data_IF_370382575424
#
_entry.id   IF_370382575424
#
_cell.length_a   1.000
_cell.length_b   1.000
_cell.length_c   1.000
_cell.angle_alpha   90.00
_cell.angle_beta   90.00
_cell.angle_gamma   90.00
#
_symmetry.space_group_name_H-M   'P 1'
#
loop_
_entity.id
_entity.type
_entity.pdbx_description
1 polymer ?
#
# COMPACT_ATOMS: atom_id res chain seq x y z
N UNK A 1 34.96 3.68 -12.55
CA UNK A 1 33.79 3.02 -12.48
C UNK A 1 33.73 1.49 -11.69
N UNK A 2 33.48 1.85 -10.83
CA UNK A 2 33.18 0.63 -9.48
C UNK A 2 32.61 -0.33 -9.23
N UNK A 3 32.30 -1.90 -8.92
CA UNK A 3 31.55 -2.55 -8.65
C UNK A 3 30.23 -2.39 -7.88
N UNK A 4 30.21 -1.10 -7.42
CA UNK A 4 28.90 -0.57 -6.59
C UNK A 4 28.04 0.28 -7.45
N UNK A 5 28.92 0.66 -8.70
CA UNK A 5 27.59 1.30 -10.12
C UNK A 5 27.24 0.22 -10.85
N UNK A 6 27.51 -1.09 -10.71
CA UNK A 6 26.63 -1.76 -11.52
C UNK A 6 26.11 -2.86 -11.29
N UNK A 7 26.22 -2.76 -9.48
CA UNK A 7 24.93 -3.36 -8.57
C UNK A 7 24.16 -2.36 -9.27
N UNK A 8 23.67 -1.05 -8.67
CA UNK A 8 22.84 -0.06 -9.19
C UNK A 8 21.82 -0.20 -10.49
N UNK A 9 22.60 -0.73 -11.58
CA UNK A 9 22.39 -0.81 -12.85
C UNK A 9 21.49 -2.17 -13.17
N UNK A 10 21.50 -3.14 -12.16
CA UNK A 10 21.05 -4.42 -12.58
C UNK A 10 19.41 -4.55 -12.20
N UNK A 11 18.88 -3.86 -11.51
CA UNK A 11 17.30 -4.22 -11.42
C UNK A 11 16.82 -2.71 -11.67
N UNK A 12 16.21 -2.40 -12.93
CA UNK A 12 15.58 -1.66 -13.34
C UNK A 12 14.38 -2.35 -13.31
N UNK A 13 13.27 -2.64 -12.05
CA UNK A 13 11.95 -3.02 -12.65
C UNK A 13 11.00 -3.10 -13.59
N UNK A 14 10.92 -4.05 -14.15
CA UNK A 14 10.54 -4.05 -16.01
C UNK A 14 9.28 -3.63 -15.54
N UNK A 15 8.57 -3.47 -16.91
CA UNK A 15 7.02 -3.10 -17.12
C UNK A 15 5.73 -3.88 -16.15
N UNK A 16 6.69 -5.70 -16.69
CA UNK A 16 5.96 -6.64 -16.00
C UNK A 16 5.92 -6.65 -14.86
N UNK A 17 6.86 -6.40 -14.01
CA UNK A 17 6.95 -6.59 -12.89
C UNK A 17 5.90 -5.64 -12.19
N UNK A 18 6.01 -4.21 -12.53
CA UNK A 18 5.26 -3.28 -12.62
C UNK A 18 4.23 -3.24 -12.92
N UNK A 19 3.16 -4.03 -13.80
CA UNK A 19 2.18 -4.62 -14.11
C UNK A 19 1.70 -5.27 -12.79
N UNK A 20 2.12 -6.24 -12.79
CA UNK A 20 2.07 -7.47 -11.71
C UNK A 20 1.83 -7.20 -10.09
N UNK A 21 2.86 -5.53 -10.14
CA UNK A 21 2.32 -5.38 -8.65
C UNK A 21 1.08 -4.31 -8.48
N UNK A 22 0.61 -3.11 -9.75
CA UNK A 22 -0.62 -3.07 -9.81
C UNK A 22 -1.89 -4.22 -9.55
N UNK A 23 -1.41 -4.87 -10.21
CA UNK A 23 -2.50 -5.94 -9.97
C UNK A 23 -2.74 -6.60 -8.67
N UNK A 24 -1.84 -7.21 -8.29
CA UNK A 24 -1.11 -7.40 -6.43
C UNK A 24 -1.92 -6.25 -6.02
N UNK A 25 -1.71 -5.49 -5.76
CA UNK A 25 -2.56 -3.75 -5.37
C UNK A 25 -3.76 -3.86 -5.25
N UNK A 26 -4.41 -3.96 -6.64
CA UNK A 26 -5.61 -3.72 -6.95
C UNK A 26 -6.80 -5.20 -6.51
N UNK A 27 -5.82 -6.14 -6.55
CA UNK A 27 -6.77 -7.66 -5.21
C UNK A 27 -6.62 -7.36 -3.90
N UNK A 28 -5.48 -6.75 -3.38
CA UNK A 28 -5.33 -6.79 -1.88
C UNK A 28 -6.09 -5.58 -1.59
N UNK A 29 -6.72 -4.42 -1.97
CA UNK A 29 -7.38 -3.08 -2.12
C UNK A 29 -9.24 -3.91 -2.05
N UNK A 30 -9.42 -4.60 -3.01
CA UNK A 30 -10.68 -4.91 -3.70
C UNK A 30 -11.31 -6.30 -2.16
N UNK A 31 -10.08 -7.33 -1.68
CA UNK A 31 -10.48 -8.47 -1.39
C UNK A 31 -10.34 -8.12 0.65
N UNK A 32 -10.12 -6.96 0.61
CA UNK A 32 -9.81 -6.07 1.98
C UNK A 32 -11.06 -5.18 2.44
N UNK A 33 -11.55 -4.85 1.18
CA UNK A 33 -12.89 -3.95 1.10
C UNK A 33 -13.68 -5.49 1.62
N UNK A 34 -14.01 -6.49 0.90
CA UNK A 34 -15.15 -7.22 0.90
C UNK A 34 -15.11 -7.90 2.72
N UNK A 35 -13.42 -8.00 3.48
CA UNK A 35 -12.83 -8.52 4.18
C UNK A 35 -13.80 -7.80 5.46
N UNK A 36 -12.99 -6.35 5.40
CA UNK A 36 -13.87 -5.14 6.02
C UNK A 36 -15.53 -5.17 6.37
N UNK A 37 -16.09 -5.55 5.00
CA UNK A 37 -17.82 -5.44 5.12
C UNK A 37 -17.71 -6.54 6.14
N UNK A 38 -17.15 -8.17 5.76
CA UNK A 38 -18.16 -9.29 6.22
C UNK A 38 -17.75 -8.73 8.34
N UNK A 39 -16.80 -8.64 8.38
CA UNK A 39 -16.50 -7.89 9.65
C UNK A 39 -17.44 -7.21 10.32
N UNK A 40 -17.60 -6.10 9.69
CA UNK A 40 -18.68 -4.86 10.09
C UNK A 40 -20.55 -5.23 10.11
N UNK A 41 -20.47 -6.96 9.27
CA UNK A 41 -21.98 -7.09 8.69
C UNK A 41 -22.57 -6.05 8.12
N UNK A 42 -21.64 -5.48 7.63
CA UNK A 42 -22.90 -4.63 6.27
C UNK A 42 -23.40 -4.79 5.63
N UNK A 43 -24.67 -5.64 5.75
CA UNK A 43 -25.36 -6.49 5.08
C UNK A 43 -26.56 -5.48 4.23
N UNK A 44 -26.66 -4.22 4.94
CA UNK A 44 -27.17 -3.34 4.30
C UNK A 44 -26.98 -2.59 3.08
N UNK A 45 -25.26 -2.65 2.97
CA UNK A 45 -24.66 -2.43 1.82
C UNK A 45 -24.25 -3.28 0.68
N UNK A 46 -24.88 -4.29 0.41
CA UNK A 46 -24.35 -5.65 -0.12
C UNK A 46 -24.44 -4.69 -1.77
N UNK A 47 -26.07 -4.70 -1.67
CA UNK A 47 -26.36 -4.82 -3.14
C UNK A 47 -25.15 -3.52 -3.98
N UNK A 48 -25.04 -2.51 -3.64
CA UNK A 48 -24.07 -1.68 -3.66
C UNK A 48 -22.58 -1.77 -3.78
N UNK A 49 -22.22 -2.48 -2.77
CA UNK A 49 -21.16 -3.33 -2.67
C UNK A 49 -20.74 -4.21 -4.28
N UNK A 50 -21.87 -5.13 -4.71
CA UNK A 50 -21.94 -5.90 -5.72
C UNK A 50 -21.94 -4.94 -6.77
N UNK A 51 -21.96 -3.87 -7.14
CA UNK A 51 -22.50 -2.91 -7.83
C UNK A 51 -21.03 -2.19 -8.64
N UNK A 52 -20.28 -1.98 -7.34
CA UNK A 52 -19.26 -1.34 -6.98
C UNK A 52 -17.94 -2.48 -7.91
N UNK A 53 -18.47 -3.46 -7.57
CA UNK A 53 -17.22 -4.68 -7.39
C UNK A 53 -17.86 -5.14 -9.08
N UNK A 54 -18.55 -4.74 -9.76
CA UNK A 54 -18.90 -5.09 -10.99
C UNK A 54 -18.17 -3.76 -11.82
N UNK A 55 -18.06 -2.73 -11.33
CA UNK A 55 -17.52 -1.33 -12.14
C UNK A 55 -16.17 -1.61 -11.97
N UNK A 56 -16.09 -1.93 -10.93
CA UNK A 56 -14.24 -1.80 -10.73
C UNK A 56 -13.56 -3.11 -11.39
N UNK A 57 -14.13 -3.88 -12.16
CA UNK A 57 -13.59 -5.38 -12.68
C UNK A 57 -14.12 -4.97 -14.42
N UNK A 58 -15.03 -4.02 -14.67
CA UNK A 58 -15.60 -3.63 -16.12
C UNK A 58 -14.38 -3.21 -17.24
N UNK A 59 -13.62 -2.71 -16.86
CA UNK A 59 -12.42 -2.66 -17.57
C UNK A 59 -10.86 -2.96 -17.36
N UNK A 60 -11.10 -4.17 -17.04
CA UNK A 60 -9.72 -4.64 -16.58
C UNK A 60 -8.38 -4.67 -17.32
N UNK A 61 -7.19 -4.58 -17.82
CA UNK A 61 -6.61 -5.39 -18.97
C UNK A 61 -6.60 -6.73 -19.33
N UNK A 62 -5.93 -6.57 -20.92
CA UNK A 62 -5.98 -8.42 -20.85
C UNK A 62 -5.47 -9.11 -19.52
N UNK A 63 -5.45 -9.83 -18.74
CA UNK A 63 -4.87 -10.77 -18.01
C UNK A 63 -3.38 -10.89 -17.48
N UNK A 64 -2.55 -11.54 -19.36
CA UNK A 64 -1.82 -11.53 -19.51
C UNK A 64 -0.62 -9.82 -19.66
N UNK A 65 -1.36 -8.96 -19.87
CA UNK A 65 -0.53 -7.58 -20.34
C UNK A 65 0.09 -7.11 -19.30
N UNK A 66 1.34 -7.07 -19.83
CA UNK A 66 2.65 -6.48 -19.03
C UNK A 66 2.29 -4.77 -19.66
N UNK A 67 1.47 -4.26 -19.60
CA UNK A 67 1.32 -2.74 -19.72
C UNK A 67 1.13 -2.33 -18.29
N UNK A 68 1.95 -1.64 -17.53
CA UNK A 68 1.73 -1.34 -16.49
C UNK A 68 0.81 0.23 -16.43
N UNK A 69 1.25 0.68 -17.31
CA UNK A 69 -0.14 1.80 -17.47
C UNK A 69 -1.73 1.55 -17.49
N UNK A 70 -1.91 0.86 -18.11
CA UNK A 70 -3.31 0.25 -17.69
C UNK A 70 -3.51 -0.71 -16.65
N UNK A 71 -2.60 -1.60 -16.00
CA UNK A 71 -3.01 -1.75 -14.66
C UNK A 71 -3.30 -0.89 -13.51
N UNK A 72 -2.21 0.39 -13.57
CA UNK A 72 -2.29 1.19 -13.13
C UNK A 72 -3.47 1.73 -12.93
N UNK A 73 -3.87 2.75 -14.51
CA UNK A 73 -5.21 3.31 -14.41
C UNK A 73 -6.47 2.54 -13.87
N UNK A 74 -6.24 0.99 -14.19
CA UNK A 74 -7.44 0.22 -13.62
C UNK A 74 -7.62 0.09 -12.05
N UNK A 75 -6.04 0.18 -11.34
CA UNK A 75 -6.07 0.31 -10.04
C UNK A 75 -6.25 1.53 -9.60
N UNK A 76 -6.21 2.93 -9.80
CA UNK A 76 -6.82 4.20 -9.67
C UNK A 76 -7.94 4.32 -9.51
N UNK A 77 -8.63 3.83 -10.92
CA UNK A 77 -9.91 3.50 -10.87
C UNK A 77 -10.79 3.45 -9.61
N UNK A 78 -9.86 2.11 -9.70
CA UNK A 78 -10.80 0.74 -8.05
C UNK A 78 -10.57 1.23 -6.75
N UNK A 79 -9.26 1.99 -6.70
CA UNK A 79 -9.21 2.79 -5.48
C UNK A 79 -10.06 3.69 -5.17
N UNK A 80 -10.26 4.46 -6.31
CA UNK A 80 -11.48 5.76 -6.04
C UNK A 80 -12.91 5.39 -6.14
N UNK A 81 -13.07 3.85 -6.54
CA UNK A 81 -14.58 3.49 -6.34
C UNK A 81 -14.60 2.91 -5.07
N UNK A 82 -13.99 2.33 -4.27
CA UNK A 82 -13.66 2.08 -2.97
C UNK A 82 -13.84 3.18 -1.98
N UNK A 83 -12.99 3.78 -1.81
CA UNK A 83 -12.77 5.51 -1.43
C UNK A 83 -14.31 5.60 -1.19
N UNK A 84 -14.88 6.09 -2.35
CA UNK A 84 -15.90 6.43 -2.60
C UNK A 84 -17.30 5.75 -1.96
N UNK A 85 -17.16 4.44 -2.18
CA UNK A 85 -18.18 3.55 -1.44
C UNK A 85 -17.44 3.28 0.00
N UNK A 86 -17.16 3.49 0.82
CA UNK A 86 -16.97 3.71 1.82
C UNK A 86 -16.73 4.89 2.68
N UNK A 87 -16.52 5.52 2.00
CA UNK A 87 -17.34 7.20 2.59
C UNK A 87 -18.91 7.73 2.82
N UNK A 88 -19.05 7.12 1.33
CA UNK A 88 -20.77 6.90 1.45
C UNK A 88 -21.55 6.56 2.27
N UNK A 89 -20.81 5.00 2.71
CA UNK A 89 -21.78 4.32 3.59
C UNK A 89 -21.42 4.62 5.17
N UNK A 90 -20.01 4.64 5.34
CA UNK A 90 -19.83 4.42 6.44
C UNK A 90 -18.74 5.54 7.37
N UNK A 91 -18.46 6.64 6.13
CA UNK A 91 -18.07 8.03 6.27
C UNK A 91 -16.11 7.74 6.65
N UNK A 92 -15.73 9.16 6.28
CA UNK A 92 -14.38 9.16 6.06
C UNK A 92 -13.35 8.76 7.37
N UNK A 93 -13.83 8.87 8.12
CA UNK A 93 -13.16 8.31 9.63
C UNK A 93 -12.73 6.21 9.32
N UNK A 94 -13.76 5.64 8.85
CA UNK A 94 -13.54 4.63 8.38
C UNK A 94 -12.63 3.77 7.30
N UNK A 95 -11.83 4.91 6.61
CA UNK A 95 -10.80 4.45 5.59
C UNK A 95 -9.07 3.89 6.33
N UNK A 96 -9.29 4.59 7.96
CA UNK A 96 -8.32 3.47 8.36
C UNK A 96 -8.10 2.01 9.50
N UNK A 97 -9.55 2.00 9.30
CA UNK A 97 -10.17 0.76 9.60
C UNK A 97 -9.95 -0.66 8.35
N UNK A 98 -10.31 0.26 6.84
CA UNK A 98 -10.20 -0.70 5.75
C UNK A 98 -8.86 -0.61 5.68
N UNK A 99 -7.47 0.09 5.90
CA UNK A 99 -6.52 -0.12 5.72
C UNK A 99 -6.15 -1.15 6.44
N UNK A 100 -6.52 -1.62 7.57
CA UNK A 100 -6.32 -2.50 8.46
C UNK A 100 -7.12 -4.12 7.92
N UNK A 101 -7.90 -3.97 7.05
CA UNK A 101 -8.45 -4.96 6.79
C UNK A 101 -7.77 -5.35 5.33
N UNK A 102 -7.06 -4.40 4.81
CA UNK A 102 -5.65 -4.96 3.30
C UNK A 102 -4.71 -5.32 3.71
N UNK A 103 -4.52 -5.04 5.29
CA UNK A 103 -3.40 -5.25 6.10
C UNK A 103 -3.47 -7.13 6.44
N UNK A 104 -4.90 -7.09 6.27
CA UNK A 104 -4.76 -8.93 6.61
C UNK A 104 -4.64 -9.64 5.49
N UNK A 105 -5.18 -9.00 4.42
CA UNK A 105 -5.01 -9.72 2.93
C UNK A 105 -3.63 -9.56 2.64
N UNK A 106 -2.82 -8.59 2.77
CA UNK A 106 -1.38 -8.47 2.39
C UNK A 106 -0.58 -9.48 3.06
N UNK A 107 -1.57 -9.39 4.22
CA UNK A 107 -0.25 -10.91 5.29
C UNK A 107 -0.37 -11.97 4.57
N UNK A 108 -1.85 -12.80 4.33
CA UNK A 108 -2.15 -13.90 3.65
C UNK A 108 -1.17 -13.77 2.33
N UNK A 109 -1.69 -12.88 1.92
CA UNK A 109 -0.87 -13.02 -0.07
C UNK A 109 0.37 -12.45 -0.66
N UNK A 110 1.07 -12.01 0.50
CA UNK A 110 2.85 -11.60 0.30
C UNK A 110 3.85 -12.89 0.73
N UNK A 111 3.95 -13.40 0.03
CA UNK A 111 5.26 -14.30 0.68
C UNK A 111 5.80 -14.01 1.41
N UNK A 112 6.13 -14.52 2.64
CA UNK A 112 7.56 -14.66 3.56
C UNK A 112 8.85 -15.00 2.86
N UNK A 113 9.86 -14.30 2.59
CA UNK A 113 11.11 -14.47 2.02
C UNK A 113 12.53 -14.33 3.06
N UNK A 114 11.90 -14.79 4.54
CA UNK A 114 13.01 -14.51 5.22
C UNK A 114 13.48 -13.45 5.53
N UNK A 115 13.84 -12.71 4.78
CA UNK A 115 14.11 -10.84 5.43
C UNK A 115 13.82 -10.58 6.39
N UNK A 116 12.57 -10.58 7.48
CA UNK A 116 12.25 -10.25 8.44
C UNK A 116 11.89 -8.90 7.57
N UNK A 117 12.40 -7.85 8.91
CA UNK A 117 12.03 -6.20 8.76
C UNK A 117 12.57 -5.49 7.46
N UNK A 118 13.49 -6.47 7.10
CA UNK A 118 13.64 -6.09 5.47
C UNK A 118 12.79 -6.40 4.33
N UNK A 119 12.01 -7.05 4.25
CA UNK A 119 10.94 -8.26 3.65
C UNK A 119 9.65 -6.61 3.68
N UNK A 120 9.79 -6.34 4.97
CA UNK A 120 8.39 -5.03 5.00
C UNK A 120 8.90 -4.05 4.58
N UNK A 121 10.30 -3.49 5.03
CA UNK A 121 10.98 -2.42 4.08
C UNK A 121 10.47 -2.28 2.51
N UNK A 122 11.20 -3.93 1.89
CA UNK A 122 11.18 -4.03 1.15
C UNK A 122 9.79 -3.76 -0.59
N UNK A 123 8.74 -4.31 0.38
CA UNK A 123 7.56 -3.86 -0.19
C UNK A 123 7.08 -2.68 -0.15
N UNK A 124 7.10 -1.51 0.95
CA UNK A 124 7.18 -0.02 0.70
C UNK A 124 7.75 0.51 -0.39
N UNK A 125 8.84 0.49 -0.23
CA UNK A 125 10.40 -0.08 -1.66
C UNK A 125 10.16 0.00 -2.71
N UNK A 126 9.11 -1.34 -2.76
CA UNK A 126 8.85 -1.67 -4.43
C UNK A 126 7.17 -0.64 -4.96
N UNK A 127 6.34 -0.67 -3.50
CA UNK A 127 5.24 0.60 -4.05
C UNK A 127 5.74 1.82 -4.78
N UNK A 128 6.64 2.56 -3.77
CA UNK A 128 7.53 3.68 -4.04
C UNK A 128 8.46 4.05 -5.11
N UNK A 129 9.00 2.46 -6.20
CA UNK A 129 9.33 2.53 -7.14
C UNK A 129 8.26 2.29 -7.97
N UNK A 130 6.86 1.76 -7.83
CA UNK A 130 5.80 1.76 -8.84
C UNK A 130 5.35 3.28 -9.69
N UNK A 131 5.21 4.58 -8.28
CA UNK A 131 5.11 5.54 -8.33
C UNK A 131 6.62 6.43 -8.93
N UNK A 132 7.70 5.79 -8.81
CA UNK A 132 8.66 6.60 -9.61
C UNK A 132 9.16 7.52 -8.49
N UNK A 133 9.32 7.25 -6.93
CA UNK A 133 9.62 7.79 -6.04
C UNK A 133 11.38 7.58 -6.11
N UNK A 134 11.71 8.60 -5.37
CA UNK A 134 13.50 8.97 -4.74
C UNK A 134 13.44 8.77 -3.53
N UNK A 135 14.27 7.62 -3.39
CA UNK A 135 14.14 6.77 -2.42
C UNK A 135 15.42 6.04 -1.78
N UNK A 136 16.27 5.60 -0.88
CA UNK A 136 17.20 4.96 -0.23
C UNK A 136 17.22 4.49 1.10
N UNK A 137 17.39 2.86 1.15
CA UNK A 137 17.28 2.01 2.16
C UNK A 137 18.46 2.52 3.15
N UNK A 138 18.24 2.95 4.18
CA UNK A 138 18.96 3.54 5.27
C UNK A 138 19.58 1.96 6.13
N UNK A 139 18.92 0.95 6.46
CA UNK A 139 18.87 -0.07 7.18
C UNK A 139 18.45 -1.56 6.46
N UNK A 140 18.57 -2.40 6.61
CA UNK A 140 18.47 -3.65 6.06
C UNK A 140 18.97 -4.87 6.93
N UNK A 141 18.06 -5.23 7.76
CA UNK A 141 18.50 -6.38 8.41
C UNK A 141 17.38 -7.07 8.78
N UNK A 142 17.38 -8.32 9.40
CA UNK A 142 15.75 -9.26 9.99
C UNK A 142 15.19 -8.42 10.74
N UNK A 143 15.68 -7.86 11.91
CA UNK A 143 15.22 -7.40 12.85
C UNK A 143 15.14 -5.76 12.77
N UNK A 144 15.26 -5.74 12.42
CA UNK A 144 15.68 -3.75 11.84
C UNK A 144 15.85 -2.99 10.22
N UNK A 145 14.96 -2.35 9.44
CA UNK A 145 15.06 -2.27 8.41
C UNK A 145 14.87 -0.24 8.64
N UNK A 146 15.15 0.24 7.56
CA UNK A 146 14.59 1.82 7.66
C UNK A 146 15.10 2.13 6.08
N UNK A 147 14.01 3.77 5.58
CA UNK A 147 13.78 3.63 4.76
C UNK A 147 13.88 5.25 4.58
N UNK A 148 14.68 5.68 3.74
CA UNK A 148 14.58 7.48 3.37
C UNK A 148 14.00 7.87 1.83
N UNK A 149 12.53 8.07 2.05
CA UNK A 149 11.41 8.89 0.64
C UNK A 149 12.28 10.59 0.35
N UNK A 150 12.89 10.74 -0.35
CA UNK A 150 12.75 12.10 -0.74
C UNK A 150 12.14 12.85 -1.72
N UNK A 151 11.61 12.50 -2.49
CA UNK A 151 10.73 12.36 -3.65
C UNK A 151 9.65 11.78 -3.48
N UNK A 152 8.28 12.10 -2.80
CA UNK A 152 7.60 10.86 -2.89
C UNK A 152 6.01 11.01 -4.25
N UNK A 153 6.79 9.49 -4.85
CA UNK A 153 5.97 9.85 -6.09
C UNK A 153 4.21 9.56 -5.93
N UNK A 154 4.16 9.00 -4.66
CA UNK A 154 2.50 8.89 -4.09
C UNK A 154 2.02 10.37 -4.29
N UNK A 155 2.82 11.10 -3.37
CA UNK A 155 2.56 12.66 -3.05
C UNK A 155 2.02 13.01 -4.61
N UNK A 156 3.03 13.64 -5.86
CA UNK A 156 3.20 14.10 -6.47
C UNK A 156 2.12 13.49 -7.41
N UNK A 157 1.83 12.11 -7.52
CA UNK A 157 0.68 11.83 -8.33
C UNK A 157 -0.67 12.23 -7.87
N UNK A 158 -0.98 12.41 -6.42
CA UNK A 158 -1.98 12.59 -5.80
C UNK A 158 -2.38 14.26 -6.41
N UNK A 159 -1.18 15.19 -6.22
CA UNK A 159 -1.19 16.45 -6.26
C UNK A 159 -2.08 16.70 -7.78
N UNK A 160 -1.07 16.06 -9.09
CA UNK A 160 -1.02 16.44 -10.19
C UNK A 160 -2.65 15.73 -10.80
N UNK A 161 -3.18 15.09 -9.78
CA UNK A 161 -5.09 14.71 -9.89
C UNK A 161 -5.80 15.58 -9.41
N UNK A 162 -5.43 16.26 -8.76
CA UNK A 162 -6.13 17.43 -7.79
C UNK A 162 -5.85 18.71 -8.62
N UNK A 163 -4.90 18.79 -9.18
CA UNK A 163 -4.85 19.86 -10.07
C UNK A 163 -5.75 19.89 -11.38
N UNK A 164 -5.76 18.53 -11.88
CA UNK A 164 -6.62 18.25 -12.91
C UNK A 164 -8.02 18.12 -12.44
N UNK A 165 -8.35 18.32 -11.30
CA UNK A 165 -9.87 18.31 -10.96
C UNK A 165 -10.35 16.93 -10.22
N UNK A 166 -9.42 16.37 -10.09
CA UNK A 166 -9.97 14.59 -10.10
C UNK A 166 -10.72 14.66 -8.24
N UNK A 167 -11.46 14.35 -8.36
CA UNK A 167 -12.11 14.56 -6.73
C UNK A 167 -11.57 13.54 -6.04
N UNK A 168 -10.95 13.81 -4.90
CA UNK A 168 -9.88 13.11 -3.91
C UNK A 168 -10.75 13.45 -2.57
N UNK A 169 -11.14 11.71 -1.97
CA UNK A 169 -11.85 11.89 -0.86
C UNK A 169 -10.61 12.22 0.10
N UNK A 170 -9.42 12.01 0.19
CA UNK A 170 -8.24 12.15 1.16
C UNK A 170 -8.10 13.70 1.24
N UNK A 171 -7.78 14.04 2.37
CA UNK A 171 -7.19 15.34 2.22
C UNK A 171 -5.52 15.28 2.42
N UNK A 172 -4.97 14.58 2.52
CA UNK A 172 -3.53 14.04 2.17
C UNK A 172 -3.21 12.86 1.97
N UNK A 173 -2.41 12.19 0.80
CA UNK A 173 -2.02 11.10 0.69
C UNK A 173 -1.48 10.49 0.99
N UNK A 174 -0.79 11.23 2.69
CA UNK A 174 -0.37 10.47 4.18
C UNK A 174 -0.99 9.78 4.77
N UNK A 175 -2.25 10.42 4.97
CA UNK A 175 -2.85 10.22 5.96
C UNK A 175 -3.07 8.82 6.17
N UNK A 176 -3.47 7.92 4.33
CA UNK A 176 -3.78 6.42 4.20
C UNK A 176 -2.71 5.73 3.91
N UNK A 177 -1.47 6.55 3.27
CA UNK A 177 -0.20 5.75 3.35
C UNK A 177 0.66 5.36 4.47
N UNK A 178 0.47 5.98 5.84
CA UNK A 178 1.01 5.58 6.50
C UNK A 178 0.49 4.83 7.62
N UNK A 179 -0.93 4.51 7.59
CA UNK A 179 -1.61 3.67 8.50
C UNK A 179 -1.46 2.75 7.65
N UNK A 180 -1.56 2.41 6.14
CA UNK A 180 -1.63 1.31 5.36
C UNK A 180 -0.38 0.82 5.86
N UNK A 181 0.18 1.16 5.58
CA UNK A 181 1.92 0.79 5.71
C UNK A 181 2.36 0.51 7.30
N UNK A 182 1.74 1.13 8.54
CA UNK A 182 1.93 0.96 9.34
C UNK A 182 1.19 -0.61 9.75
N UNK A 183 0.28 -0.43 9.37
CA UNK A 183 -1.12 -2.07 9.36
C UNK A 183 -0.15 -3.09 8.83
N UNK A 184 0.37 -2.98 7.88
CA UNK A 184 1.30 -4.08 7.01
C UNK A 184 2.47 -4.41 8.07
N UNK A 185 3.28 -3.70 8.26
CA UNK A 185 3.87 -3.88 9.70
C UNK A 185 3.38 -5.07 10.54
N UNK A 186 2.66 -4.65 11.26
CA UNK A 186 1.73 -4.96 12.15
C UNK A 186 1.26 -6.36 11.86
N UNK A 187 0.96 -6.66 10.41
CA UNK A 187 0.45 -7.92 10.43
C UNK A 187 1.33 -8.98 10.13
N UNK A 188 2.43 -8.21 9.72
CA UNK A 188 3.84 -9.40 9.86
C UNK A 188 4.36 -9.56 11.22
N UNK A 189 4.10 -8.67 12.24
CA UNK A 189 4.45 -8.76 13.78
C UNK A 189 5.71 -7.49 13.64
N UNK A 190 5.92 -6.98 13.06
CA UNK A 190 6.38 -5.91 13.02
C UNK A 190 6.18 -4.17 13.91
N UNK A 191 6.63 -3.62 14.38
CA UNK A 191 6.05 -2.03 14.29
C UNK A 191 7.44 -1.37 13.47
N UNK A 192 6.09 0.04 13.02
CA UNK A 192 6.60 1.14 12.05
C UNK A 192 6.37 2.22 12.61
N UNK A 193 7.78 2.87 12.27
CA UNK A 193 7.39 4.35 12.88
C UNK A 193 8.69 4.91 11.40
N UNK A 194 7.13 6.42 11.57
CA UNK A 194 7.86 7.35 9.93
C UNK A 194 7.52 8.68 11.00
N UNK A 195 8.30 9.59 9.91
CA UNK A 195 8.82 10.77 9.85
C UNK A 195 8.40 11.45 8.98
N UNK A 196 7.64 12.42 8.78
CA UNK A 196 7.11 12.81 7.31
C UNK A 196 7.87 14.34 7.46
N UNK A 197 8.52 14.32 6.14
CA UNK A 197 9.86 15.28 5.93
C UNK A 197 9.12 16.44 4.65
N UNK A 198 9.51 17.49 5.26
CA UNK A 198 9.05 18.63 4.08
C UNK A 198 10.30 19.29 3.48
N UNK A 199 10.90 19.59 2.23
CA UNK A 199 12.07 20.90 2.34
C UNK A 199 11.14 21.43 0.89
N UNK A 200 10.75 22.41 0.96
CA UNK A 200 10.17 23.33 0.09
C UNK A 200 8.62 22.90 -1.15
N UNK A 201 9.47 22.82 -1.94
CA UNK A 201 8.84 21.82 -2.62
C UNK A 201 8.50 20.37 -2.82
N UNK A 202 9.59 20.11 -1.91
CA UNK A 202 9.89 18.03 -1.82
C UNK A 202 9.23 18.02 -0.83
N UNK A 203 8.18 16.57 -1.12
CA UNK A 203 7.60 15.95 0.52
C UNK A 203 8.18 14.46 0.13
N UNK A 204 8.45 14.27 1.88
CA UNK A 204 9.07 12.89 1.73
C UNK A 204 8.58 12.24 2.89
N UNK A 205 9.60 11.15 3.35
CA UNK A 205 9.40 10.37 4.52
C UNK A 205 10.60 9.62 4.85
N UNK A 206 10.94 9.42 6.39
CA UNK A 206 11.50 8.42 7.16
C UNK A 206 10.79 7.14 7.42
N UNK A 207 10.90 5.85 7.45
CA UNK A 207 10.62 4.90 7.86
C UNK A 207 11.31 3.93 8.90
N UNK A 208 11.22 3.68 10.00
CA UNK A 208 11.85 2.61 10.68
C UNK A 208 10.92 1.48 11.33
N UNK A 209 11.22 0.54 10.61
CA UNK A 209 10.57 -0.77 11.07
C UNK A 209 11.09 -1.87 11.83
N UNK A 210 11.01 -1.93 13.12
CA UNK A 210 11.58 -3.08 13.82
C UNK A 210 10.94 -4.28 14.46
N UNK A 211 11.61 -5.26 14.80
CA UNK A 211 10.78 -6.54 15.12
C UNK A 211 10.04 -5.87 16.61
N UNK A 212 8.89 -6.27 16.37
CA UNK A 212 7.98 -5.54 18.05
C UNK A 212 8.51 -6.86 19.14
N UNK A 213 9.28 -5.91 19.93
CA UNK A 213 9.57 -6.70 21.07
C UNK A 213 8.63 -7.58 21.77
N UNK A 214 8.86 -8.72 22.09
CA UNK A 214 7.86 -9.51 22.03
C UNK A 214 6.75 -9.30 22.79
N UNK A 215 5.42 -9.04 22.44
CA UNK A 215 4.33 -8.71 23.21
C UNK A 215 3.98 -9.95 23.84
N UNK A 216 4.43 -10.38 25.48
CA UNK A 216 4.05 -11.36 26.00
C UNK A 216 2.40 -11.81 25.53
N UNK A 217 2.65 -13.38 24.94
CA UNK A 217 1.73 -13.68 24.80
C UNK A 217 0.28 -14.12 25.48
N UNK A 218 -0.57 -13.32 25.52
CA UNK A 218 -1.58 -13.15 25.69
C UNK A 218 -2.39 -14.33 27.15
N UNK A 219 -1.65 -13.79 28.39
CA UNK A 219 -1.89 -15.04 29.49
C UNK A 219 -2.91 -15.32 29.40
N UNK A 220 -4.00 -15.85 28.73
CA UNK A 220 -5.43 -16.41 28.86
C UNK A 220 -5.93 -17.19 27.21
N UNK A 221 -5.57 -18.33 27.41
CA UNK A 221 -6.80 -19.19 26.59
C UNK A 221 -6.61 -20.72 26.49
N UNK A 222 -6.22 -21.52 27.94
CA UNK A 222 -6.74 -22.60 28.39
C UNK A 222 -7.49 -22.70 29.32
N UNK A 223 -9.01 -23.22 28.51
CA UNK A 223 -9.85 -23.89 29.40
C UNK A 223 -11.05 -24.35 27.62
#
# INVERSE_FOLDING_TARGET
>A
MTELDAIDRADAVTGAQRARLWQQRLFEAEAGMTGYLVDRRATEALYDWIQVQAEIFADLPALDSTDHLAWQRAFFRGQALLERFLVTHFGHAEIVRWARSNAAVYAAVEPDRGGGAADVVDRLRRQLDNYGSAQQVTESTADRAGLRVTRCGIWSYRELARRRGVPLTLSSPCEYCTESTSANARAKGYEATYELVEDGQTHGCRWQVRRAAEWPARAGERA
#
